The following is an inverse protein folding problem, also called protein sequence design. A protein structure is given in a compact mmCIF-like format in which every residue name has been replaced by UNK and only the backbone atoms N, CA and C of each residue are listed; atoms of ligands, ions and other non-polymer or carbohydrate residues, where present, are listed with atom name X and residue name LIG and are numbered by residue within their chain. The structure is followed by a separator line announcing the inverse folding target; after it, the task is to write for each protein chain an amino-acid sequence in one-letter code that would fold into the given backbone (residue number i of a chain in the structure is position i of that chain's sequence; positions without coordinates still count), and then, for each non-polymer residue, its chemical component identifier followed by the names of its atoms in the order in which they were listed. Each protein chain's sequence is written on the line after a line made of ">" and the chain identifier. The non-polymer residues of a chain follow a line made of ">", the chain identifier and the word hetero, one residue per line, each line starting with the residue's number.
data_IF_582684562443
#
_entry.id   IF_582684562443
#
_cell.length_a   1.000
_cell.length_b   1.000
_cell.length_c   1.000
_cell.angle_alpha   90.00
_cell.angle_beta   90.00
_cell.angle_gamma   90.00
#
_symmetry.space_group_name_H-M   'P 1'
#
loop_
_entity.id
_entity.type
_entity.pdbx_description
1 polymer ?
#
# COMPACT_ATOMS: atom_id res chain seq x y z
N UNK A 1 9.56 3.38 -34.99
CA UNK A 1 10.01 4.21 -33.49
C UNK A 1 9.50 3.28 -32.65
N UNK A 2 10.66 2.48 -32.33
CA UNK A 2 10.69 1.82 -31.23
C UNK A 2 10.51 2.95 -30.16
N UNK A 3 9.07 3.31 -29.12
CA UNK A 3 9.26 3.93 -27.86
C UNK A 3 9.98 2.98 -26.80
N UNK A 4 11.01 3.56 -27.07
CA UNK A 4 11.91 2.91 -25.68
C UNK A 4 11.53 3.46 -24.78
N UNK A 5 10.80 2.60 -23.78
CA UNK A 5 10.33 2.75 -22.66
C UNK A 5 11.09 3.13 -21.82
N UNK A 6 11.47 3.86 -21.11
CA UNK A 6 12.06 4.25 -19.71
C UNK A 6 12.16 2.70 -19.14
N UNK A 7 13.32 1.95 -18.59
CA UNK A 7 13.13 1.06 -17.27
C UNK A 7 12.38 1.64 -16.26
N UNK A 8 12.30 3.15 -15.99
CA UNK A 8 12.00 4.04 -14.63
C UNK A 8 10.42 4.44 -14.35
N UNK A 9 9.92 4.51 -16.18
CA UNK A 9 8.45 4.72 -16.90
C UNK A 9 7.81 3.30 -15.95
N UNK A 10 8.08 2.36 -16.95
CA UNK A 10 7.76 0.91 -16.70
C UNK A 10 7.45 0.23 -14.92
N UNK A 11 8.60 0.59 -14.60
CA UNK A 11 8.47 0.72 -12.95
C UNK A 11 7.65 1.30 -12.16
N UNK A 12 7.56 2.75 -12.22
CA UNK A 12 6.81 3.46 -11.92
C UNK A 12 4.74 3.07 -12.06
N UNK A 13 4.50 3.08 -13.39
CA UNK A 13 3.36 2.38 -13.77
C UNK A 13 2.93 0.71 -13.27
N UNK A 14 3.81 -0.27 -13.09
CA UNK A 14 4.06 -1.32 -12.37
C UNK A 14 3.67 -0.98 -11.16
N UNK A 15 4.18 0.08 -10.08
CA UNK A 15 4.17 0.68 -9.10
C UNK A 15 2.30 0.96 -8.68
N UNK A 16 2.00 2.07 -9.50
CA UNK A 16 0.55 2.72 -9.69
C UNK A 16 -0.61 1.54 -9.72
N UNK A 17 -0.09 1.11 -11.07
CA UNK A 17 -1.39 -0.47 -10.77
C UNK A 17 -1.16 -1.19 -9.68
N UNK A 18 -0.55 -1.92 -8.74
CA UNK A 18 -0.34 -2.50 -7.70
C UNK A 18 -0.76 -1.59 -6.73
N UNK A 19 -0.20 -0.78 -6.47
CA UNK A 19 -0.98 0.53 -5.08
C UNK A 19 -2.54 0.71 -5.80
N UNK A 20 -2.75 1.09 -6.86
CA UNK A 20 -4.42 1.23 -6.98
C UNK A 20 -5.07 0.25 -6.73
N UNK A 21 -4.98 -1.07 -6.79
CA UNK A 21 -5.28 -2.45 -6.54
C UNK A 21 -5.34 -2.51 -4.81
N UNK A 22 -3.72 -2.04 -4.44
CA UNK A 22 -4.16 -2.49 -2.91
C UNK A 22 -4.56 -1.82 -2.10
N UNK A 23 -4.93 0.02 -2.58
CA UNK A 23 -6.10 0.75 -1.66
C UNK A 23 -7.53 0.62 -2.04
N UNK A 24 -7.80 0.01 -3.42
CA UNK A 24 -8.96 -1.07 -3.10
C UNK A 24 -9.80 -1.75 -2.56
N UNK A 25 -8.78 -2.76 -2.18
CA UNK A 25 -9.02 -4.24 -1.25
C UNK A 25 -8.83 -3.32 0.44
N UNK A 26 -7.79 -2.37 0.44
CA UNK A 26 -7.63 -1.64 1.55
C UNK A 26 -9.10 -1.08 2.17
N UNK A 27 -9.89 -0.31 1.27
CA UNK A 27 -11.22 0.33 1.51
C UNK A 27 -12.06 -0.63 1.91
N UNK A 28 -12.03 -1.64 0.96
CA UNK A 28 -13.15 -2.78 1.44
C UNK A 28 -13.33 -3.82 2.62
N UNK A 29 -11.60 -3.65 3.41
CA UNK A 29 -10.91 -4.23 4.80
C UNK A 29 -11.45 -3.22 5.83
N UNK A 30 -11.50 -1.60 5.08
CA UNK A 30 -11.69 -0.70 6.56
C UNK A 30 -13.26 -0.26 6.33
N UNK A 31 -13.90 -0.74 5.20
CA UNK A 31 -15.61 -0.56 5.16
C UNK A 31 -16.04 -1.78 5.98
N UNK A 32 -15.84 -3.17 5.99
CA UNK A 32 -15.86 -4.16 6.71
C UNK A 32 -15.86 -4.09 8.12
N UNK A 33 -14.83 -3.35 8.52
CA UNK A 33 -14.48 -3.52 10.02
C UNK A 33 -15.52 -1.84 10.75
N UNK A 34 -15.90 -1.03 9.64
CA UNK A 34 -16.57 -0.33 10.05
C UNK A 34 -18.18 -0.38 10.00
N UNK A 35 -18.69 -1.55 9.12
CA UNK A 35 -19.92 -2.18 9.65
C UNK A 35 -19.73 -3.19 10.56
N UNK A 36 -18.46 -4.00 11.23
CA UNK A 36 -18.44 -4.81 12.50
C UNK A 36 -18.62 -3.74 13.43
N UNK A 37 -18.18 -2.60 13.57
CA UNK A 37 -18.04 -1.89 14.70
C UNK A 37 -19.24 -1.24 14.85
N UNK A 38 -19.81 -0.54 13.79
CA UNK A 38 -21.08 0.39 14.15
C UNK A 38 -22.47 -0.08 13.85
N UNK A 39 -22.65 -1.39 13.01
CA UNK A 39 -23.55 -2.15 12.53
C UNK A 39 -23.43 -3.33 13.25
N UNK A 40 -22.68 -4.19 14.42
CA UNK A 40 -22.67 -5.50 14.61
C UNK A 40 -22.34 -6.40 13.63
N UNK A 41 -22.63 -6.15 12.58
CA UNK A 41 -22.10 -7.23 11.33
C UNK A 41 -20.78 -7.88 11.60
N UNK A 42 -20.41 -9.39 10.77
CA UNK A 42 -19.61 -9.77 10.64
C UNK A 42 -17.78 -9.11 10.55
N UNK A 43 -17.45 -9.34 11.21
CA UNK A 43 -15.84 -8.89 10.53
C UNK A 43 -15.36 -8.97 9.47
N UNK A 44 -14.35 -8.68 8.99
CA UNK A 44 -13.68 -9.12 7.46
C UNK A 44 -13.15 -10.54 8.15
N UNK A 45 -12.99 -11.03 6.59
CA UNK A 45 -11.87 -12.87 6.45
C UNK A 45 -11.49 -12.33 6.98
N UNK A 46 -10.41 -13.54 7.26
CA UNK A 46 -9.12 -13.23 7.46
C UNK A 46 -8.43 -13.48 5.95
N UNK A 47 -8.97 -14.28 5.13
CA UNK A 47 -8.37 -14.85 3.64
C UNK A 47 -8.27 -12.76 3.07
N UNK A 48 -9.46 -11.90 2.91
CA UNK A 48 -9.36 -10.46 3.06
C UNK A 48 -8.30 -9.87 3.23
N UNK A 49 -8.18 -9.76 4.79
CA UNK A 49 -7.49 -9.09 5.64
C UNK A 49 -5.50 -9.91 5.02
N UNK A 50 -5.60 -11.02 4.49
CA UNK A 50 -4.28 -11.81 4.44
C UNK A 50 -3.91 -11.12 2.47
N UNK A 51 -5.08 -11.23 1.62
CA UNK A 51 -4.96 -10.53 0.49
C UNK A 51 -4.89 -8.91 0.57
N UNK A 52 -5.13 -8.26 1.12
CA UNK A 52 -4.35 -6.80 1.27
C UNK A 52 -3.70 -6.91 2.02
N UNK A 53 -3.47 -7.39 2.76
CA UNK A 53 -1.62 -7.36 3.19
C UNK A 53 -0.48 -7.66 2.43
N UNK A 54 -0.93 -8.43 1.24
CA UNK A 54 0.16 -9.37 0.52
C UNK A 54 0.22 -8.01 -1.00
N UNK A 55 -1.04 -7.51 -1.17
CA UNK A 55 -0.94 -6.46 -2.31
C UNK A 55 -0.61 -5.18 -1.95
N UNK A 56 -0.19 -4.89 -0.65
CA UNK A 56 0.04 -3.78 0.08
C UNK A 56 2.23 -3.93 -0.11
N UNK A 57 2.26 -5.04 0.31
CA UNK A 57 3.63 -5.66 0.14
C UNK A 57 4.00 -5.74 -1.25
N UNK A 58 3.41 -6.11 -1.91
CA UNK A 58 3.81 -6.07 -3.38
C UNK A 58 4.02 -4.73 -3.78
N UNK A 59 2.95 -3.66 -3.69
CA UNK A 59 3.04 -2.37 -4.29
C UNK A 59 4.32 -1.82 -3.15
N UNK A 60 4.65 -2.06 -2.09
CA UNK A 60 5.54 -1.20 -1.76
C UNK A 60 7.17 -1.99 -2.23
N UNK A 61 7.03 -3.45 -2.53
CA UNK A 61 8.21 -3.95 -3.52
C UNK A 61 8.41 -3.09 -4.72
N UNK A 62 7.21 -2.93 -5.86
CA UNK A 62 7.66 -2.50 -6.81
C UNK A 62 8.08 -0.72 -7.13
N UNK A 63 7.87 -0.29 -5.57
CA UNK A 63 8.20 1.37 -5.44
C UNK A 63 9.09 1.36 -4.93
N UNK A 64 9.76 0.58 -3.71
CA UNK A 64 11.40 0.52 -3.61
C UNK A 64 11.91 -0.09 -4.99
N UNK A 65 11.98 -0.87 -5.76
CA UNK A 65 12.04 -1.06 -7.14
C UNK A 65 12.19 0.08 -8.33
N UNK A 66 11.28 1.39 -8.23
CA UNK A 66 11.30 2.17 -8.73
C UNK A 66 12.32 3.23 -8.32
N UNK A 67 12.37 3.45 -7.25
CA UNK A 67 13.14 4.22 -6.04
C UNK A 67 14.49 3.76 -6.46
N UNK A 68 14.98 2.84 -6.51
CA UNK A 68 15.99 2.37 -6.77
C UNK A 68 16.64 2.18 -8.49
N UNK A 69 15.80 2.34 -9.34
CA UNK A 69 16.17 2.87 -10.63
C UNK A 69 16.43 4.27 -10.86
N UNK A 70 15.54 5.36 -10.01
CA UNK A 70 15.72 6.73 -10.00
C UNK A 70 16.98 6.71 -9.57
N UNK A 71 17.21 6.56 -8.57
CA UNK A 71 18.79 6.56 -7.92
C UNK A 71 20.11 6.26 -8.58
N UNK A 72 19.96 4.52 -9.19
CA UNK A 72 20.52 4.63 -10.35
C UNK A 72 21.37 5.40 -11.40
N UNK A 73 20.30 5.87 -11.94
CA UNK A 73 20.06 6.74 -13.07
C UNK A 73 20.43 8.35 -12.09
N UNK A 74 20.25 8.47 -11.03
CA UNK A 74 21.51 9.94 -10.47
C UNK A 74 20.25 11.35 -10.73
N UNK A 75 18.59 10.43 -10.51
CA UNK A 75 17.53 11.70 -10.34
C UNK A 75 17.14 12.05 -9.00
N UNK A 76 17.41 10.98 -8.46
CA UNK A 76 16.65 11.52 -6.74
C UNK A 76 18.10 10.97 -5.86
N UNK A 77 18.79 11.39 -4.96
CA UNK A 77 19.70 11.03 -3.56
C UNK A 77 18.89 10.35 -2.80
N UNK A 78 19.63 9.54 -2.02
CA UNK A 78 18.74 8.38 -0.91
C UNK A 78 18.68 9.46 0.11
N UNK A 79 17.67 9.98 0.88
CA UNK A 79 17.40 10.46 2.09
C UNK A 79 17.85 9.40 3.15
N UNK A 80 18.58 9.65 4.03
CA UNK A 80 19.20 9.18 5.03
C UNK A 80 17.48 8.27 6.18
N UNK A 81 16.65 9.14 5.70
CA UNK A 81 15.43 9.05 6.62
C UNK A 81 14.49 8.17 6.67
N UNK A 82 14.71 7.46 5.18
CA UNK A 82 12.99 6.79 4.52
C UNK A 82 13.02 5.35 5.20
N UNK A 83 13.78 4.74 6.43
CA UNK A 83 13.49 3.31 6.29
C UNK A 83 13.51 3.56 7.99
N UNK A 84 12.59 4.69 8.56
CA UNK A 84 12.58 4.55 10.36
C UNK A 84 11.00 5.44 10.51
N UNK A 85 9.68 5.00 9.91
CA UNK A 85 8.76 5.35 11.07
C UNK A 85 7.47 3.87 10.03
N UNK A 86 7.35 2.72 10.61
CA UNK A 86 6.20 1.85 10.32
C UNK A 86 5.88 2.36 12.28
N UNK A 87 4.43 3.36 12.24
CA UNK A 87 4.22 3.12 13.30
C UNK A 87 2.72 2.03 13.36
N UNK A 88 3.87 1.41 14.42
CA UNK A 88 2.98 0.44 15.28
C UNK A 88 1.51 0.35 15.13
N UNK A 89 0.63 0.00 14.47
CA UNK A 89 -0.44 -0.20 14.92
C UNK A 89 -0.78 -0.04 16.30
N UNK A 90 -1.28 1.64 16.93
CA UNK A 90 -2.19 1.33 18.30
C UNK A 90 -3.38 1.35 18.06
N UNK A 91 -3.74 0.02 18.45
CA UNK A 91 -4.95 -0.71 18.35
C UNK A 91 -5.72 0.39 19.85
N UNK A 92 -6.63 1.15 19.44
CA UNK A 92 -7.71 1.16 20.45
C UNK A 92 -8.97 2.15 19.72
N UNK A 93 -9.98 1.08 19.52
CA UNK A 93 -11.26 1.91 19.06
C UNK A 93 -11.74 2.68 20.30
N UNK A 94 -11.65 3.88 19.99
CA UNK A 94 -12.78 5.09 21.29
C UNK A 94 -14.12 4.78 21.40
N UNK A 95 -15.16 4.72 22.03
CA UNK A 95 -16.31 3.98 22.44
C UNK A 95 -16.92 4.69 21.52
N UNK A 96 -18.17 4.73 21.24
CA UNK A 96 -18.68 5.19 19.85
C UNK A 96 -19.50 5.92 21.59
N UNK A 97 -19.68 7.32 21.36
CA UNK A 97 -20.74 7.87 22.51
C UNK A 97 -21.74 8.60 21.96
N UNK A 98 -23.22 8.14 22.00
CA UNK A 98 -24.59 7.70 21.74
C UNK A 98 -24.61 9.28 20.92
#
# INVERSE_FOLDING_TARGET
>A
MQEMNDPIDEAYDAWKEADAVSRALDREVTEAWHRHDCEGAAPPSRDLMREAAWLRHAAHEKLDQAIRLLHDAGLIQPSKDTVRAMPRASRAPGPCLI
#
